data_IF_335310393720
#
_entry.id   IF_335310393720
#
_cell.length_a   1.000
_cell.length_b   1.000
_cell.length_c   1.000
_cell.angle_alpha   90.00
_cell.angle_beta   90.00
_cell.angle_gamma   90.00
#
_symmetry.space_group_name_H-M   'P 1'
#
loop_
_entity.id
_entity.type
_entity.pdbx_description
1 polymer ?
#
# COMPACT_ATOMS: atom_id res chain seq x y z
N UNK A 1 12.45 15.57 17.22
CA UNK A 1 13.17 15.12 18.44
C UNK A 1 14.40 16.55 18.67
N UNK A 2 15.16 16.68 17.40
CA UNK A 2 16.06 17.91 17.31
C UNK A 2 16.00 19.34 17.58
N UNK A 3 14.57 19.53 16.75
CA UNK A 3 13.90 20.88 17.03
C UNK A 3 13.83 21.28 18.03
N UNK A 4 12.78 20.45 19.05
CA UNK A 4 12.45 20.25 20.71
C UNK A 4 13.63 20.84 21.37
N UNK A 5 14.72 19.73 21.70
CA UNK A 5 16.16 19.97 22.15
C UNK A 5 16.65 20.96 21.88
N UNK A 6 16.96 21.66 20.73
CA UNK A 6 17.79 23.35 20.46
C UNK A 6 16.89 24.08 21.72
N UNK A 7 15.56 23.88 21.86
CA UNK A 7 15.43 25.15 22.69
C UNK A 7 14.92 24.84 24.12
N UNK A 8 14.77 23.27 24.63
CA UNK A 8 14.86 22.70 25.58
C UNK A 8 15.61 22.87 26.52
N UNK A 9 17.05 22.46 25.77
CA UNK A 9 18.02 22.20 26.63
C UNK A 9 18.95 23.70 27.32
N UNK A 10 18.29 24.82 25.98
CA UNK A 10 19.22 26.02 26.75
C UNK A 10 18.04 26.52 28.01
N UNK A 11 17.03 26.39 28.07
CA UNK A 11 16.05 26.73 28.98
C UNK A 11 15.95 26.34 30.02
N UNK A 12 16.27 24.87 30.43
CA UNK A 12 16.49 23.87 31.14
C UNK A 12 17.79 24.77 31.92
N UNK A 13 18.67 25.16 31.21
CA UNK A 13 19.94 25.19 31.42
C UNK A 13 20.00 26.76 32.35
N UNK A 14 18.95 27.77 31.79
CA UNK A 14 18.71 29.16 32.40
C UNK A 14 17.74 28.54 34.07
N UNK A 15 16.79 27.66 33.81
CA UNK A 15 16.12 27.61 34.63
C UNK A 15 16.73 26.99 36.13
N UNK A 16 17.51 26.12 36.08
CA UNK A 16 18.86 25.63 37.14
C UNK A 16 19.43 26.86 37.18
N UNK A 17 20.23 27.79 36.77
CA UNK A 17 20.88 28.83 37.00
C UNK A 17 20.29 29.86 37.89
N UNK A 18 18.66 30.52 37.26
CA UNK A 18 17.82 31.06 38.06
C UNK A 18 17.32 30.67 39.79
N UNK A 19 17.54 28.80 39.54
CA UNK A 19 17.06 28.57 41.06
C UNK A 19 18.27 28.29 41.42
N UNK A 20 19.80 28.61 41.27
CA UNK A 20 20.72 28.79 42.27
C UNK A 20 20.79 29.97 42.39
N UNK A 21 20.78 30.87 41.91
CA UNK A 21 20.57 32.38 41.82
C UNK A 21 19.42 32.98 43.04
N UNK A 22 18.55 32.04 42.62
CA UNK A 22 17.00 32.68 43.61
C UNK A 22 17.07 32.30 45.01
N UNK A 23 17.98 31.37 45.15
CA UNK A 23 18.40 30.91 46.77
C UNK A 23 19.02 30.96 47.41
N UNK A 24 20.76 31.35 46.71
CA UNK A 24 21.33 32.26 47.28
C UNK A 24 20.90 33.82 47.64
N UNK A 25 20.26 34.44 46.80
CA UNK A 25 19.55 35.43 47.58
C UNK A 25 18.28 36.00 48.64
N UNK A 26 17.69 34.43 48.58
CA UNK A 26 16.73 34.37 49.58
C UNK A 26 17.61 33.55 50.74
N UNK A 27 18.97 33.51 51.18
CA UNK A 27 19.71 33.65 52.19
C UNK A 27 20.28 32.01 52.41
N UNK A 28 19.58 31.08 51.64
CA UNK A 28 19.80 29.76 51.78
C UNK A 28 21.35 28.99 51.21
N UNK A 29 21.49 27.80 52.24
CA UNK A 29 23.44 27.34 52.24
C UNK A 29 23.25 27.32 50.54
N UNK A 30 24.87 27.15 50.26
CA UNK A 30 25.57 27.42 48.87
C UNK A 30 24.92 25.66 48.77
N UNK A 31 25.14 24.15 49.29
CA UNK A 31 24.31 23.05 48.97
C UNK A 31 22.88 22.82 48.37
N UNK A 32 22.20 23.86 49.90
CA UNK A 32 20.76 23.83 49.19
C UNK A 32 20.84 24.44 47.69
N UNK A 33 21.34 25.50 47.76
CA UNK A 33 20.66 26.31 46.23
C UNK A 33 21.26 25.32 45.05
N UNK A 34 22.61 24.66 45.39
CA UNK A 34 23.03 23.39 44.46
C UNK A 34 22.15 22.00 44.17
N UNK A 35 21.65 21.76 45.08
CA UNK A 35 20.79 20.54 44.95
C UNK A 35 19.42 20.81 44.57
N UNK A 36 19.26 21.86 44.40
CA UNK A 36 17.69 21.99 43.69
C UNK A 36 17.90 22.50 42.39
N UNK A 37 19.47 23.25 42.16
CA UNK A 37 19.65 23.42 40.61
C UNK A 37 19.87 22.47 39.88
N UNK A 38 20.23 21.16 40.38
CA UNK A 38 20.93 20.13 39.99
C UNK A 38 19.95 19.06 39.80
N UNK A 39 18.68 19.07 41.04
CA UNK A 39 17.53 18.89 40.98
C UNK A 39 16.39 19.06 39.78
N UNK A 40 16.62 20.27 39.23
CA UNK A 40 16.46 21.11 37.99
C UNK A 40 16.32 20.37 36.65
N UNK A 41 18.26 20.08 36.72
CA UNK A 41 18.52 19.12 35.38
C UNK A 41 18.29 17.93 35.54
N UNK A 42 18.47 17.20 36.69
CA UNK A 42 18.04 15.51 36.47
C UNK A 42 16.47 15.43 36.13
N UNK A 43 15.39 15.97 36.85
CA UNK A 43 14.43 15.88 36.28
C UNK A 43 13.78 16.62 34.84
N UNK A 44 14.58 17.55 34.06
CA UNK A 44 14.62 17.48 32.92
C UNK A 44 14.75 16.89 31.43
N UNK A 45 15.80 15.99 32.38
CA UNK A 45 16.24 14.95 31.16
C UNK A 45 15.58 13.95 30.32
N UNK A 46 14.99 14.45 29.22
CA UNK A 46 13.57 14.21 28.77
C UNK A 46 14.01 12.37 28.22
N UNK A 47 14.29 11.35 28.85
CA UNK A 47 14.08 9.89 28.74
C UNK A 47 13.41 9.40 28.68
N UNK A 48 12.02 9.68 28.67
CA UNK A 48 10.55 9.10 27.86
C UNK A 48 10.25 9.49 26.71
N UNK A 49 10.69 11.11 26.63
CA UNK A 49 10.89 11.08 24.89
C UNK A 49 11.53 10.62 23.64
N UNK A 50 12.68 10.70 24.36
CA UNK A 50 13.56 9.34 23.24
C UNK A 50 12.47 7.98 23.04
N UNK A 51 11.83 7.48 24.13
CA UNK A 51 11.02 6.23 23.83
C UNK A 51 9.55 6.41 23.43
N UNK A 52 9.42 7.53 23.75
CA UNK A 52 7.52 7.78 23.36
C UNK A 52 7.77 7.17 21.86
N UNK A 53 7.86 7.60 20.58
CA UNK A 53 8.01 7.58 19.21
C UNK A 53 8.21 6.14 19.36
N UNK A 54 9.57 5.53 19.07
CA UNK A 54 9.98 4.23 18.62
C UNK A 54 9.54 2.78 19.29
N UNK A 55 8.66 3.18 20.51
CA UNK A 55 8.16 1.90 21.27
C UNK A 55 6.47 1.56 20.85
N UNK A 56 5.90 3.26 20.31
CA UNK A 56 4.83 3.04 19.84
C UNK A 56 4.56 3.03 18.90
N UNK A 57 5.68 2.64 17.77
CA UNK A 57 6.17 2.83 16.74
C UNK A 57 6.14 0.80 16.59
N UNK A 58 7.27 0.40 16.90
CA UNK A 58 7.45 -1.13 17.21
C UNK A 58 6.16 -1.70 17.83
N UNK A 59 5.47 -1.35 18.29
CA UNK A 59 3.96 -2.07 18.80
C UNK A 59 2.99 -1.99 18.13
N UNK A 60 2.84 -0.45 17.43
CA UNK A 60 1.71 -0.20 15.94
C UNK A 60 1.97 -1.05 14.89
N UNK A 61 3.35 -0.83 14.52
CA UNK A 61 3.46 -1.86 13.34
C UNK A 61 3.68 -3.58 13.43
N UNK A 62 3.80 -3.74 14.43
CA UNK A 62 3.78 -5.44 14.88
C UNK A 62 2.68 -5.73 14.60
N UNK A 63 1.47 -4.79 15.54
CA UNK A 63 0.00 -5.08 15.61
C UNK A 63 -0.04 -5.04 14.12
N UNK A 64 0.22 -4.53 12.93
CA UNK A 64 -0.34 -4.26 11.55
C UNK A 64 0.08 -5.76 10.93
N UNK A 65 1.38 -5.59 11.31
CA UNK A 65 1.94 -6.95 10.25
C UNK A 65 1.40 -8.37 10.62
N UNK A 66 1.07 -8.73 12.05
CA UNK A 66 0.03 -9.29 12.84
C UNK A 66 -1.35 -9.79 11.74
N UNK A 67 -1.57 -8.58 11.32
CA UNK A 67 -2.91 -8.29 10.28
C UNK A 67 -2.16 -8.70 8.73
N UNK A 68 -1.12 -8.52 8.85
CA UNK A 68 -0.61 -8.71 7.27
C UNK A 68 -0.78 -7.63 6.65
N UNK A 69 -0.45 -6.42 7.43
CA UNK A 69 0.04 -5.41 6.51
C UNK A 69 1.33 -4.62 7.07
N UNK A 70 2.74 -4.50 6.28
CA UNK A 70 3.75 -4.23 6.92
C UNK A 70 3.90 -2.67 6.20
N UNK A 71 4.22 -1.89 7.21
CA UNK A 71 4.25 -0.68 7.24
C UNK A 71 5.89 -0.14 7.71
N UNK A 72 7.05 -0.22 6.68
CA UNK A 72 8.01 -0.18 6.44
C UNK A 72 8.94 0.90 7.42
N UNK A 73 8.40 2.46 6.98
CA UNK A 73 9.07 3.68 8.16
C UNK A 73 7.90 4.21 8.81
N UNK A 74 8.64 5.47 9.50
CA UNK A 74 7.68 5.76 10.34
C UNK A 74 6.99 6.85 9.81
N UNK A 75 7.50 7.75 8.37
CA UNK A 75 6.65 8.76 7.79
C UNK A 75 5.71 8.15 7.25
N UNK A 76 5.53 7.10 6.39
CA UNK A 76 4.12 6.48 5.78
C UNK A 76 3.53 5.93 7.27
N UNK A 77 3.65 5.85 8.01
CA UNK A 77 2.74 5.50 9.46
C UNK A 77 1.94 6.76 10.11
N UNK A 78 2.62 7.80 9.76
CA UNK A 78 2.61 9.57 10.55
C UNK A 78 1.59 10.01 9.12
N UNK A 79 1.92 9.22 7.59
CA UNK A 79 1.08 10.24 6.63
C UNK A 79 -0.03 9.70 6.50
N UNK A 80 -0.23 8.10 6.84
CA UNK A 80 -1.81 7.16 6.29
C UNK A 80 -2.70 8.04 6.39
N UNK A 81 -3.32 8.62 7.74
CA UNK A 81 -3.96 9.03 8.30
C UNK A 81 -4.72 9.77 7.57
N UNK A 82 -3.44 11.10 7.21
CA UNK A 82 -3.82 12.16 6.74
C UNK A 82 -4.10 12.33 5.23
N UNK A 83 -3.60 11.29 4.19
CA UNK A 83 -4.65 10.97 2.90
C UNK A 83 -5.75 10.84 2.87
N UNK A 84 -5.85 12.23 2.01
CA UNK A 84 -7.19 12.43 1.31
C UNK A 84 -8.18 11.53 0.36
N UNK A 85 -7.07 11.13 -0.38
CA UNK A 85 -6.93 10.94 -2.03
C UNK A 85 -6.88 9.28 -1.99
N UNK A 86 -6.99 8.32 -2.48
CA UNK A 86 -6.92 6.59 -2.56
C UNK A 86 -6.73 6.73 -3.98
N UNK A 87 -6.07 6.44 -4.55
CA UNK A 87 -5.43 6.33 -6.62
C UNK A 87 -5.55 4.58 -6.33
N UNK A 88 -6.16 4.07 -7.38
CA UNK A 88 -6.39 2.70 -7.19
C UNK A 88 -6.14 2.00 -8.63
N UNK A 89 -5.17 1.63 -8.96
CA UNK A 89 -4.62 0.64 -10.21
C UNK A 89 -6.00 -0.28 -10.73
N UNK A 90 -6.31 -0.37 -11.61
CA UNK A 90 -7.81 -1.33 -12.08
C UNK A 90 -6.94 -2.83 -12.13
N UNK A 91 -5.78 -3.19 -12.79
CA UNK A 91 -5.40 -4.40 -12.99
C UNK A 91 -4.43 -5.08 -11.91
N UNK A 92 -4.77 -6.41 -11.38
CA UNK A 92 -4.22 -6.86 -10.36
C UNK A 92 -4.87 -6.29 -8.70
N UNK A 93 -5.32 -4.92 -8.86
CA UNK A 93 -5.78 -4.56 -7.64
C UNK A 93 -7.18 -4.63 -7.25
N UNK A 94 -7.74 -3.38 -7.92
CA UNK A 94 -9.50 -3.47 -7.92
C UNK A 94 -10.01 -5.16 -8.29
N UNK A 95 -9.25 -5.60 -9.56
CA UNK A 95 -9.78 -6.70 -10.05
C UNK A 95 -8.35 -7.74 -9.00
N UNK A 96 -8.96 -9.33 -9.39
CA UNK A 96 -7.93 -10.33 -9.07
C UNK A 96 -6.92 -10.18 -9.92
N UNK A 97 -6.14 -10.12 -11.25
CA UNK A 97 -5.28 -10.09 -12.08
C UNK A 97 -5.05 -11.69 -12.45
N UNK A 98 -6.46 -12.52 -12.63
CA UNK A 98 -7.16 -13.66 -12.57
C UNK A 98 -7.71 -13.66 -14.41
N UNK A 99 -7.47 -13.35 -15.76
CA UNK A 99 -7.81 -13.53 -16.43
C UNK A 99 -8.68 -14.77 -17.07
N UNK A 100 -10.10 -14.09 -16.88
CA UNK A 100 -11.39 -14.47 -17.68
C UNK A 100 -11.50 -14.93 -18.92
N UNK A 101 -11.94 -15.61 -19.60
CA UNK A 101 -12.36 -15.91 -20.71
C UNK A 101 -14.19 -15.36 -20.46
N UNK A 102 -13.48 -14.29 -21.63
CA UNK A 102 -15.32 -13.87 -21.49
C UNK A 102 -16.11 -13.85 -23.07
N UNK A 103 -15.31 -14.36 -24.02
CA UNK A 103 -16.06 -13.92 -25.32
C UNK A 103 -15.17 -15.17 -26.33
N UNK A 104 -15.94 -15.43 -27.12
CA UNK A 104 -14.90 -16.66 -28.11
C UNK A 104 -15.70 -16.57 -29.41
N UNK A 105 -15.62 -15.51 -30.25
CA UNK A 105 -15.77 -15.61 -31.60
C UNK A 105 -15.32 -16.16 -32.53
N UNK A 106 -15.83 -17.15 -33.24
CA UNK A 106 -15.18 -18.02 -34.33
C UNK A 106 -15.34 -17.37 -35.50
N UNK A 107 -14.20 -17.46 -36.53
CA UNK A 107 -14.21 -16.55 -37.40
C UNK A 107 -13.75 -18.14 -38.79
N UNK A 108 -14.38 -18.45 -39.47
CA UNK A 108 -14.53 -19.35 -41.15
C UNK A 108 -14.50 -20.70 -40.03
N UNK A 109 -15.31 -20.96 -38.58
CA UNK A 109 -14.89 -22.54 -38.55
C UNK A 109 -16.82 -22.23 -37.04
N UNK A 110 -16.94 -23.33 -36.71
CA UNK A 110 -17.63 -23.34 -35.56
C UNK A 110 -17.40 -23.79 -34.04
N UNK A 111 -17.88 -22.69 -33.50
CA UNK A 111 -17.76 -22.35 -32.15
C UNK A 111 -16.76 -23.70 -31.59
N UNK A 112 -17.33 -24.85 -31.33
CA UNK A 112 -17.24 -25.96 -31.20
C UNK A 112 -15.67 -26.53 -31.34
N UNK A 113 -15.37 -26.08 -32.73
CA UNK A 113 -14.26 -26.25 -33.18
C UNK A 113 -12.77 -25.03 -32.96
N UNK A 114 -13.41 -23.79 -32.80
CA UNK A 114 -12.69 -23.18 -31.95
C UNK A 114 -12.28 -23.58 -30.93
N UNK A 115 -13.60 -23.58 -29.89
CA UNK A 115 -12.74 -23.59 -28.42
C UNK A 115 -12.17 -24.83 -28.20
N UNK A 116 -12.41 -26.10 -28.71
CA UNK A 116 -11.22 -27.33 -28.73
C UNK A 116 -9.76 -27.07 -29.36
N UNK A 117 -9.85 -26.39 -30.42
CA UNK A 117 -8.35 -26.24 -30.90
C UNK A 117 -7.92 -25.03 -29.79
N UNK A 118 -8.82 -24.16 -28.77
CA UNK A 118 -7.81 -22.89 -28.34
C UNK A 118 -7.62 -23.89 -26.92
N UNK A 119 -8.20 -24.72 -26.18
CA UNK A 119 -8.02 -25.12 -25.25
C UNK A 119 -6.65 -25.91 -25.74
N UNK A 120 -6.62 -26.99 -26.99
CA UNK A 120 -5.61 -27.69 -26.64
C UNK A 120 -4.04 -27.15 -27.02
N UNK A 121 -4.15 -25.82 -27.95
CA UNK A 121 -3.29 -25.06 -28.34
C UNK A 121 -2.49 -23.98 -26.94
N UNK A 122 -3.75 -24.15 -26.27
CA UNK A 122 -3.21 -23.49 -24.82
C UNK A 122 -3.02 -23.93 -23.97
N UNK A 123 -2.90 -25.56 -23.56
CA UNK A 123 -2.19 -26.05 -22.61
C UNK A 123 -1.08 -26.43 -22.95
N UNK A 124 -0.28 -26.23 -24.04
CA UNK A 124 1.54 -26.06 -24.03
C UNK A 124 1.84 -24.85 -23.29
N UNK A 125 1.06 -23.90 -23.08
CA UNK A 125 1.39 -23.03 -22.16
C UNK A 125 1.37 -22.49 -20.78
N UNK A 126 2.13 -21.89 -20.09
CA UNK A 126 2.57 -21.54 -18.88
C UNK A 126 1.73 -19.97 -18.84
N UNK A 127 1.78 -19.45 -19.93
CA UNK A 127 1.05 -18.05 -20.23
C UNK A 127 -0.24 -17.78 -19.16
N UNK A 128 -0.52 -17.18 -18.29
CA UNK A 128 -1.70 -16.54 -17.50
C UNK A 128 -3.15 -16.32 -18.47
N UNK A 129 -3.25 -16.51 -19.56
CA UNK A 129 -4.23 -15.90 -20.85
C UNK A 129 -4.36 -17.60 -20.89
N UNK A 130 -3.41 -18.25 -21.41
CA UNK A 130 -3.66 -19.66 -21.68
C UNK A 130 -4.25 -20.39 -20.60
N UNK A 131 -3.59 -20.14 -19.56
CA UNK A 131 -4.33 -20.73 -18.26
C UNK A 131 -5.75 -20.55 -18.22
N UNK A 132 -6.10 -19.34 -18.32
CA UNK A 132 -7.63 -18.79 -18.61
C UNK A 132 -8.32 -19.62 -19.44
N UNK A 133 -7.73 -19.52 -20.82
CA UNK A 133 -8.21 -20.50 -21.86
C UNK A 133 -8.61 -22.03 -20.90
N UNK A 134 -7.18 -22.78 -20.85
CA UNK A 134 -7.46 -24.02 -20.58
C UNK A 134 -8.74 -24.38 -19.32
N UNK A 135 -8.76 -23.56 -17.93
CA UNK A 135 -9.84 -23.51 -16.98
C UNK A 135 -11.01 -23.03 -17.14
N UNK A 136 -11.56 -22.09 -17.91
CA UNK A 136 -12.56 -21.65 -18.37
C UNK A 136 -13.53 -22.46 -19.40
N UNK A 137 -12.46 -22.99 -20.65
CA UNK A 137 -13.19 -23.64 -21.33
C UNK A 137 -12.98 -25.19 -21.52
N UNK A 138 -12.30 -25.83 -20.79
CA UNK A 138 -11.42 -26.88 -21.07
C UNK A 138 -12.15 -28.39 -20.18
N UNK A 139 -13.19 -28.28 -19.95
CA UNK A 139 -14.12 -28.90 -19.11
C UNK A 139 -14.47 -30.26 -19.93
N UNK A 140 -14.42 -30.02 -21.37
CA UNK A 140 -15.06 -30.85 -22.58
C UNK A 140 -14.22 -31.06 -23.02
N UNK A 141 -13.01 -30.75 -23.08
CA UNK A 141 -11.87 -30.98 -24.63
C UNK A 141 -10.97 -32.20 -24.02
N UNK A 142 -10.91 -33.13 -25.15
CA UNK A 142 -9.60 -34.37 -24.76
C UNK A 142 -8.34 -33.69 -25.03
N UNK A 143 -7.47 -34.45 -24.04
CA UNK A 143 -6.03 -34.08 -24.01
C UNK A 143 -5.30 -34.58 -25.61
N UNK A 144 -4.93 -33.96 -26.46
CA UNK A 144 -3.70 -34.34 -27.84
C UNK A 144 -2.12 -34.28 -27.22
N UNK A 145 -1.63 -35.55 -27.51
CA UNK A 145 -0.15 -34.79 -27.10
C UNK A 145 0.14 -34.07 -29.16
N UNK A 146 1.20 -32.63 -29.04
CA UNK A 146 1.49 -31.81 -29.66
C UNK A 146 2.84 -32.51 -30.40
N UNK A 147 2.90 -32.76 -31.53
CA UNK A 147 4.19 -33.09 -32.09
C UNK A 147 5.16 -32.06 -31.84
N UNK A 148 4.86 -30.69 -31.44
CA UNK A 148 5.79 -29.61 -31.01
C UNK A 148 4.85 -28.43 -30.54
N UNK A 149 5.35 -28.11 -29.63
CA UNK A 149 5.24 -26.56 -28.86
C UNK A 149 6.27 -25.92 -28.70
N UNK A 150 5.92 -23.94 -28.77
CA UNK A 150 6.93 -23.14 -28.98
C UNK A 150 6.78 -21.64 -28.89
N UNK A 151 6.83 -21.58 -27.34
CA UNK A 151 6.13 -20.11 -27.01
C UNK A 151 7.52 -19.22 -27.52
N UNK A 152 7.27 -18.24 -28.13
CA UNK A 152 7.31 -16.76 -28.26
C UNK A 152 7.28 -15.81 -27.66
N UNK A 153 7.95 -14.99 -26.52
CA UNK A 153 7.83 -14.15 -25.92
C UNK A 153 6.91 -12.78 -26.18
N UNK A 154 6.35 -12.43 -25.96
CA UNK A 154 5.99 -11.14 -26.46
C UNK A 154 4.62 -11.33 -27.83
N UNK A 155 4.81 -12.51 -28.49
CA UNK A 155 3.71 -12.56 -29.59
C UNK A 155 2.82 -13.80 -29.58
N UNK A 156 3.07 -15.45 -28.62
CA UNK A 156 2.18 -16.04 -28.52
C UNK A 156 2.77 -17.26 -28.44
N UNK A 157 2.50 -18.52 -28.62
CA UNK A 157 2.23 -19.94 -29.25
C UNK A 157 2.42 -20.83 -30.05
N UNK A 158 3.10 -21.09 -30.65
CA UNK A 158 3.23 -21.82 -31.74
C UNK A 158 3.01 -23.67 -31.22
N UNK A 159 1.98 -24.30 -31.82
CA UNK A 159 1.56 -25.90 -31.47
C UNK A 159 1.15 -26.25 -33.01
N UNK A 160 2.28 -27.53 -32.67
CA UNK A 160 1.85 -28.61 -34.30
C UNK A 160 0.59 -29.64 -33.44
N UNK A 161 0.03 -30.15 -34.01
CA UNK A 161 -1.12 -31.14 -33.72
C UNK A 161 -1.57 -31.88 -35.05
N UNK A 162 -1.38 -33.07 -35.10
CA UNK A 162 -2.04 -34.19 -36.13
C UNK A 162 -1.47 -33.36 -37.50
N UNK A 163 0.14 -32.94 -37.80
CA UNK A 163 0.05 -32.74 -38.90
C UNK A 163 -0.25 -31.12 -39.32
N UNK A 164 -0.81 -30.36 -38.67
CA UNK A 164 -1.36 -29.20 -38.67
C UNK A 164 -0.65 -27.61 -37.71
N UNK A 165 -0.74 -26.73 -38.36
CA UNK A 165 0.29 -25.84 -37.79
C UNK A 165 -0.88 -24.61 -36.55
N UNK A 166 -0.63 -24.65 -35.75
CA UNK A 166 -1.64 -23.64 -34.68
C UNK A 166 -1.14 -22.63 -34.01
N UNK A 167 -1.13 -21.24 -34.58
CA UNK A 167 -0.79 -20.39 -33.64
C UNK A 167 -1.72 -19.46 -32.94
N UNK A 168 -1.62 -19.22 -31.65
CA UNK A 168 -2.69 -18.36 -30.47
C UNK A 168 -1.90 -17.47 -30.03
N UNK A 169 -1.86 -16.49 -30.38
CA UNK A 169 -1.20 -14.61 -29.66
C UNK A 169 -2.08 -13.38 -30.54
N UNK A 170 -1.37 -12.63 -30.29
CA UNK A 170 -1.19 -11.35 -30.94
C UNK A 170 -1.96 -11.24 -32.29
N UNK A 171 -2.43 -10.51 -33.06
CA UNK A 171 -3.19 -10.39 -34.99
C UNK A 171 -1.81 -10.87 -35.74
N UNK A 172 -0.71 -10.05 -35.28
CA UNK A 172 0.85 -10.25 -36.03
C UNK A 172 1.10 -11.29 -36.16
N UNK A 173 1.30 -12.20 -35.04
CA UNK A 173 1.57 -13.46 -34.95
C UNK A 173 1.15 -14.57 -35.29
N UNK A 174 -0.33 -14.45 -35.55
CA UNK A 174 -1.16 -15.28 -36.00
C UNK A 174 -1.39 -15.60 -37.32
N UNK A 175 -1.26 -14.60 -38.02
CA UNK A 175 -1.70 -13.86 -39.30
C UNK A 175 -0.65 -12.99 -39.93
N UNK A 176 -0.21 -13.52 -41.25
CA UNK A 176 0.62 -12.03 -42.21
C UNK A 176 -0.48 -11.45 -43.00
N UNK A 177 -1.88 -12.07 -43.44
CA UNK A 177 -3.28 -11.55 -44.00
C UNK A 177 -3.77 -9.85 -43.35
N UNK A 178 -4.07 -9.31 -44.11
CA UNK A 178 -4.51 -7.45 -43.82
C UNK A 178 -5.36 -7.31 -43.67
N UNK A 179 -6.52 -9.00 -43.02
CA UNK A 179 -7.47 -8.77 -42.25
C UNK A 179 -7.75 -8.53 -41.03
N UNK A 180 -7.86 -6.98 -41.20
CA UNK A 180 -7.86 -6.20 -39.27
C UNK A 180 -9.55 -6.77 -38.95
N UNK A 181 -9.74 -7.41 -37.64
CA UNK A 181 -11.07 -6.88 -37.62
C UNK A 181 -11.67 -5.96 -37.26
N UNK A 182 -12.52 -5.80 -37.95
CA UNK A 182 -13.26 -3.97 -37.73
C UNK A 182 -13.38 -3.79 -35.95
N UNK A 183 -14.22 -4.32 -34.88
CA UNK A 183 -14.57 -4.41 -33.62
C UNK A 183 -13.44 -3.83 -33.17
N UNK A 184 -13.49 -2.46 -32.14
CA UNK A 184 -12.56 -2.00 -31.10
C UNK A 184 -12.58 -2.50 -30.14
N UNK A 185 -11.29 -3.31 -29.70
CA UNK A 185 -10.82 -4.04 -28.97
C UNK A 185 -11.16 -3.35 -28.03
N UNK A 186 -12.33 -4.01 -27.13
CA UNK A 186 -12.18 -3.37 -25.58
C UNK A 186 -11.85 -4.11 -24.02
N UNK A 187 -10.96 -4.96 -24.65
CA UNK A 187 -10.81 -5.84 -23.85
C UNK A 187 -9.25 -7.13 -24.02
N UNK A 188 -8.77 -7.63 -23.29
CA UNK A 188 -7.43 -8.20 -23.62
C UNK A 188 -7.67 -9.29 -24.54
N UNK A 189 -7.15 -9.54 -25.72
CA UNK A 189 -7.96 -10.30 -26.99
C UNK A 189 -6.50 -11.19 -27.65
N UNK A 190 -6.71 -12.93 -27.72
CA UNK A 190 -6.21 -13.42 -28.74
C UNK A 190 -6.58 -14.11 -29.59
N UNK A 191 -5.54 -14.27 -30.59
CA UNK A 191 -6.38 -14.63 -31.94
C UNK A 191 -6.25 -16.14 -31.69
N UNK A 192 -6.56 -16.85 -33.02
CA UNK A 192 -6.08 -18.50 -33.32
C UNK A 192 -6.61 -18.99 -34.93
N UNK A 193 -5.00 -19.30 -35.41
CA UNK A 193 -4.76 -19.44 -36.83
C UNK A 193 -4.44 -21.14 -36.78
N UNK A 194 -5.14 -21.75 -37.72
CA UNK A 194 -4.38 -23.04 -38.56
C UNK A 194 -4.00 -22.62 -39.84
N UNK A 195 -2.69 -23.30 -40.03
CA UNK A 195 -1.98 -23.15 -40.87
C UNK A 195 -2.09 -21.68 -41.49
N UNK A 196 -2.29 -20.80 -41.16
CA UNK A 196 -2.41 -18.99 -41.92
C UNK A 196 -3.27 -18.97 -41.77
N UNK A 197 -4.05 -19.37 -41.65
CA UNK A 197 -5.86 -19.19 -41.87
C UNK A 197 -6.70 -18.72 -40.14
N UNK A 198 -7.09 -17.59 -40.35
CA UNK A 198 -7.79 -16.90 -38.96
C UNK A 198 -8.67 -18.39 -38.40
N UNK A 199 -8.93 -18.79 -37.37
CA UNK A 199 -9.69 -19.79 -36.97
C UNK A 199 -10.82 -18.73 -36.16
N UNK A 200 -10.50 -17.43 -35.35
CA UNK A 200 -11.17 -16.57 -34.66
C UNK A 200 -10.53 -16.66 -33.41
N UNK A 201 -11.59 -15.39 -32.66
CA UNK A 201 -10.54 -15.28 -31.09
C UNK A 201 -10.70 -15.36 -30.19
N UNK A 202 -10.39 -15.36 -29.05
CA UNK A 202 -11.30 -15.40 -27.82
C UNK A 202 -10.38 -13.91 -26.81
N UNK A 203 -11.53 -13.52 -26.05
CA UNK A 203 -11.41 -11.88 -25.20
C UNK A 203 -11.50 -12.32 -23.59
N UNK A 204 -10.39 -12.12 -23.28
CA UNK A 204 -10.57 -12.06 -21.80
C UNK A 204 -10.54 -10.50 -20.87
N UNK A 205 -11.42 -10.35 -19.96
CA UNK A 205 -11.42 -9.57 -19.03
C UNK A 205 -10.65 -10.13 -17.72
N UNK A 206 -10.55 -9.16 -16.45
CA UNK A 206 -10.06 -8.87 -15.14
C UNK A 206 -11.83 -9.82 -14.28
N UNK A 207 -11.28 -10.36 -13.26
CA UNK A 207 -12.42 -10.30 -12.35
C UNK A 207 -12.64 -9.46 -11.52
N UNK A 208 -13.55 -8.82 -10.90
CA UNK A 208 -13.48 -7.94 -9.79
C UNK A 208 -13.12 -8.71 -8.51
N UNK A 209 -12.59 -7.93 -7.61
CA UNK A 209 -12.35 -8.77 -6.13
C UNK A 209 -14.12 -8.57 -5.60
N UNK A 210 -14.51 -9.62 -5.20
CA UNK A 210 -15.85 -9.09 -4.44
C UNK A 210 -15.84 -8.79 -3.05
N UNK A 211 -14.85 -8.26 -2.18
CA UNK A 211 -14.75 -6.95 -1.25
C UNK A 211 -14.87 -5.88 -1.93
N UNK A 212 -14.23 -5.40 -2.98
CA UNK A 212 -13.65 -3.94 -3.66
C UNK A 212 -14.57 -2.88 -3.65
N UNK A 213 -16.38 -3.24 -3.73
CA UNK A 213 -17.30 -2.14 -3.75
C UNK A 213 -17.35 -1.64 -2.05
N UNK A 214 -17.04 -2.70 -1.16
CA UNK A 214 -17.44 -2.82 0.21
C UNK A 214 -16.24 -1.98 0.94
N UNK A 215 -14.86 -1.52 0.43
CA UNK A 215 -13.84 -1.35 0.79
C UNK A 215 -13.91 0.07 -0.13
N UNK A 216 -14.48 0.48 -0.96
CA UNK A 216 -14.58 1.72 -1.25
C UNK A 216 -15.56 2.34 -1.00
N UNK A 217 -16.48 2.22 -0.41
CA UNK A 217 -17.44 2.41 0.44
C UNK A 217 -17.05 2.60 1.84
N UNK A 218 -16.23 1.75 2.54
CA UNK A 218 -15.87 2.13 4.16
C UNK A 218 -14.75 3.27 3.54
N UNK A 219 -14.19 3.59 2.62
CA UNK A 219 -13.04 4.80 2.89
C UNK A 219 -13.25 6.30 2.10
N UNK A 220 -15.04 6.00 1.61
CA UNK A 220 -16.24 7.28 1.83
C UNK A 220 -16.33 7.61 2.99
N UNK A 221 -16.77 6.59 3.52
CA UNK A 221 -17.39 6.18 5.34
C UNK A 221 -16.33 7.20 5.88
N UNK A 222 -14.95 7.09 5.87
CA UNK A 222 -13.80 7.45 6.17
C UNK A 222 -13.45 8.81 5.63
N UNK A 223 -14.16 9.81 4.93
CA UNK A 223 -14.18 11.08 4.16
C UNK A 223 -13.31 10.75 3.24
N UNK A 224 -12.56 9.34 2.66
CA UNK A 224 -11.52 9.75 1.39
C UNK A 224 -11.79 10.13 0.50
N UNK A 225 -11.72 10.51 -0.89
CA UNK A 225 -11.92 10.53 -2.10
C UNK A 225 -11.29 8.82 -2.69
N UNK A 226 -11.98 8.54 -3.78
CA UNK A 226 -11.39 7.38 -4.88
C UNK A 226 -11.22 7.44 -6.18
N UNK A 227 -10.39 7.04 -6.74
CA UNK A 227 -9.81 7.65 -8.06
C UNK A 227 -9.73 5.97 -8.74
N UNK A 228 -10.19 6.09 -9.96
CA UNK A 228 -9.36 5.11 -10.31
C UNK A 228 -8.26 5.51 -11.83
N UNK A 229 -7.35 5.35 -11.43
CA UNK A 229 -6.34 5.33 -12.73
C UNK A 229 -5.66 3.85 -13.65
N UNK A 230 -6.23 4.30 -15.23
CA UNK A 230 -6.27 2.46 -15.78
C UNK A 230 -5.86 3.25 -17.08
N UNK A 231 -5.22 2.34 -17.92
CA UNK A 231 -4.45 2.43 -19.37
C UNK A 231 -6.13 2.09 -20.13
N UNK A 232 -7.01 1.29 -19.38
CA UNK A 232 -8.43 0.81 -20.50
C UNK A 232 -8.98 2.02 -21.02
N UNK A 233 -9.88 1.65 -21.37
CA UNK A 233 -11.28 2.78 -22.64
C UNK A 233 -12.04 2.98 -21.76
N UNK A 234 -12.18 4.82 -21.75
CA UNK A 234 -12.81 5.21 -20.66
C UNK A 234 -14.25 4.78 -20.55
N UNK A 235 -15.15 4.36 -21.37
CA UNK A 235 -16.40 3.66 -21.26
C UNK A 235 -16.24 2.30 -20.35
N UNK A 236 -15.08 1.60 -20.43
CA UNK A 236 -15.01 0.38 -19.72
C UNK A 236 -14.69 1.24 -18.01
N UNK A 237 -13.82 1.58 -17.93
CA UNK A 237 -13.51 2.28 -16.75
C UNK A 237 -14.66 2.89 -16.03
N UNK A 238 -15.29 3.89 -16.78
CA UNK A 238 -16.84 4.31 -16.01
C UNK A 238 -17.77 3.48 -15.86
N UNK A 239 -17.75 2.59 -16.50
CA UNK A 239 -18.93 1.35 -16.22
C UNK A 239 -18.22 1.01 -14.67
N UNK A 240 -17.02 0.16 -14.51
CA UNK A 240 -16.51 0.02 -13.40
C UNK A 240 -16.63 0.99 -12.10
N UNK A 241 -16.53 1.92 -12.49
CA UNK A 241 -16.35 3.24 -11.43
C UNK A 241 -17.80 3.35 -10.88
N UNK A 242 -18.87 3.22 -11.79
CA UNK A 242 -20.07 3.66 -11.16
C UNK A 242 -20.54 1.68 -10.20
N UNK A 243 -20.36 1.22 -11.09
CA UNK A 243 -20.49 -0.43 -9.99
C UNK A 243 -19.84 0.05 -8.69
N UNK A 244 -18.62 0.41 -8.39
CA UNK A 244 -17.48 0.13 -7.47
C UNK A 244 -17.97 1.38 -6.66
N UNK A 245 -18.83 2.50 -7.32
CA UNK A 245 -18.60 3.78 -6.56
C UNK A 245 -17.79 4.57 -6.37
N UNK A 246 -17.16 4.63 -7.20
CA UNK A 246 -15.67 5.57 -6.88
C UNK A 246 -15.89 7.08 -7.74
N UNK A 247 -15.54 7.39 -7.07
CA UNK A 247 -15.47 9.30 -6.87
C UNK A 247 -14.96 9.86 -8.74
N UNK A 248 -14.05 9.27 -8.90
CA UNK A 248 -13.65 9.97 -9.88
C UNK A 248 -12.28 8.87 -11.03
N UNK A 249 -12.56 8.96 -11.80
CA UNK A 249 -11.62 7.97 -13.28
C UNK A 249 -10.95 8.35 -14.14
N UNK A 250 -9.80 8.17 -14.48
CA UNK A 250 -8.41 8.56 -15.31
C UNK A 250 -8.25 7.16 -16.16
N UNK A 251 -8.86 7.21 -17.41
CA UNK A 251 -8.54 6.42 -18.46
C UNK A 251 -7.60 6.52 -19.02
N UNK A 252 -6.94 5.65 -19.69
CA UNK A 252 -6.25 5.42 -21.42
C UNK A 252 -5.02 6.16 -21.09
N UNK A 253 -4.45 6.31 -19.67
CA UNK A 253 -3.14 6.36 -19.20
C UNK A 253 -2.09 5.62 -19.46
N UNK A 254 -1.18 6.56 -20.01
CA UNK A 254 0.31 5.62 -19.76
C UNK A 254 0.89 5.46 -18.47
N UNK A 255 2.24 4.90 -18.15
CA UNK A 255 2.86 5.02 -16.71
C UNK A 255 3.57 6.19 -16.38
N UNK A 256 3.73 6.72 -17.49
CA UNK A 256 3.73 8.52 -16.93
C UNK A 256 2.67 9.19 -16.56
N UNK A 257 1.71 9.04 -17.53
CA UNK A 257 0.70 9.70 -17.08
C UNK A 257 0.12 9.58 -15.66
N UNK A 258 0.01 8.33 -15.44
CA UNK A 258 0.00 7.73 -13.78
C UNK A 258 0.11 9.12 -13.09
N UNK A 259 1.77 8.77 -12.89
CA UNK A 259 2.93 10.01 -12.28
C UNK A 259 2.22 11.33 -12.10
N UNK A 260 2.40 11.91 -13.21
CA UNK A 260 1.73 13.11 -13.57
C UNK A 260 0.30 13.45 -12.76
N UNK A 261 -0.88 12.40 -13.10
CA UNK A 261 -1.86 13.01 -12.36
C UNK A 261 -1.71 12.46 -10.64
N UNK A 262 -1.00 11.90 -10.35
CA UNK A 262 -0.68 12.09 -9.32
C UNK A 262 0.12 13.12 -8.52
N UNK A 263 0.88 13.72 -9.52
CA UNK A 263 1.75 15.09 -9.08
C UNK A 263 0.88 16.42 -9.05
N UNK A 264 -0.62 15.86 -9.89
CA UNK A 264 -1.43 16.89 -10.45
C UNK A 264 -2.48 17.40 -8.95
N UNK A 265 -2.85 16.41 -7.98
CA UNK A 265 -3.13 16.43 -6.48
C UNK A 265 -2.04 16.46 -5.73
N UNK A 266 -1.24 16.14 -5.65
CA UNK A 266 -0.23 17.00 -4.97
C UNK A 266 0.19 18.16 -4.98
N UNK A 267 0.66 18.95 -6.34
CA UNK A 267 0.46 20.43 -6.21
C UNK A 267 -0.67 21.17 -5.76
N UNK A 268 -1.97 20.07 -6.02
CA UNK A 268 -3.24 21.10 -5.34
C UNK A 268 -3.03 20.92 -3.49
N UNK A 269 -2.50 20.62 -2.90
CA UNK A 269 -1.97 20.71 -1.99
C UNK A 269 -2.91 19.07 -1.09
N UNK A 270 -2.73 18.32 -1.85
CA UNK A 270 -3.69 16.84 -1.84
C UNK A 270 -2.79 15.92 -1.10
N UNK A 271 -2.77 14.84 -0.22
CA UNK A 271 -2.21 14.43 -0.22
C UNK A 271 -2.51 12.87 -0.39
N UNK A 272 -2.18 11.88 -1.82
CA UNK A 272 -2.56 10.69 -2.22
C UNK A 272 -1.85 9.50 -1.78
N UNK A 273 -2.51 8.85 -1.91
CA UNK A 273 -2.27 7.29 -1.58
C UNK A 273 -2.00 6.69 -3.41
N UNK A 274 -1.66 5.84 -3.42
CA UNK A 274 -2.11 5.40 -4.92
C UNK A 274 -1.71 3.28 -4.40
N UNK A 275 -2.95 2.70 -4.96
CA UNK A 275 -2.60 1.04 -4.47
C UNK A 275 -2.54 0.32 -5.80
N UNK A 276 -1.58 -0.51 -5.90
CA UNK A 276 -1.11 -1.35 -7.14
C UNK A 276 -0.49 -2.29 -6.44
N UNK A 277 -0.15 -3.54 -7.67
CA UNK A 277 0.08 -5.00 -7.19
C UNK A 277 1.84 -4.38 -7.15
N UNK A 278 2.38 -3.34 -7.95
CA UNK A 278 3.83 -3.12 -7.94
C UNK A 278 4.70 -3.79 -8.52
N UNK A 279 4.11 -3.82 -9.98
CA UNK A 279 4.74 -4.75 -10.83
C UNK A 279 4.50 -3.83 -11.96
N UNK A 280 3.63 -3.35 -12.35
CA UNK A 280 3.07 -2.31 -13.52
C UNK A 280 3.39 -0.98 -12.95
N UNK A 281 2.95 -0.65 -11.88
CA UNK A 281 2.91 0.87 -10.70
C UNK A 281 3.59 0.89 -9.89
N UNK A 282 5.18 0.04 -10.15
CA UNK A 282 6.15 1.02 -9.34
C UNK A 282 6.58 2.40 -9.17
N UNK A 283 6.61 2.84 -10.56
CA UNK A 283 6.87 4.25 -10.39
C UNK A 283 5.93 5.38 -10.11
N UNK A 284 4.55 5.17 -10.04
CA UNK A 284 3.77 5.53 -9.42
C UNK A 284 3.29 5.43 -7.81
N UNK A 285 3.50 4.17 -7.15
CA UNK A 285 3.73 4.09 -5.88
C UNK A 285 4.96 5.01 -5.59
N UNK A 286 5.89 4.76 -5.82
CA UNK A 286 7.10 5.84 -5.38
C UNK A 286 6.86 7.20 -5.97
N UNK A 287 6.28 7.53 -6.26
CA UNK A 287 5.28 8.89 -6.65
C UNK A 287 4.38 9.34 -5.18
N UNK A 288 3.71 8.99 -5.05
CA UNK A 288 2.58 9.08 -3.86
C UNK A 288 3.28 9.46 -2.98
N UNK A 289 2.54 10.01 -1.92
CA UNK A 289 2.78 10.41 -0.24
C UNK A 289 2.79 9.03 0.27
N UNK A 290 2.08 7.90 0.20
CA UNK A 290 2.15 6.78 0.63
C UNK A 290 1.62 5.46 -0.96
N UNK A 291 2.57 5.03 -1.20
CA UNK A 291 2.21 3.64 -1.87
C UNK A 291 2.19 2.62 -1.31
N UNK A 292 1.23 1.88 -1.66
CA UNK A 292 0.70 0.67 -1.26
C UNK A 292 0.50 -0.61 -2.18
N UNK A 293 1.57 -1.42 -2.13
CA UNK A 293 1.13 -3.09 -2.44
C UNK A 293 0.49 -3.68 -2.02
N UNK A 294 -0.13 -4.63 -2.90
CA UNK A 294 -1.36 -5.49 -2.63
C UNK A 294 -0.36 -6.52 -3.26
N UNK A 295 -0.62 -7.84 -2.75
CA UNK A 295 -0.97 -9.21 -3.26
C UNK A 295 0.68 -9.70 -3.95
N UNK A 296 1.54 -10.17 -3.40
CA UNK A 296 2.77 -10.86 -3.59
C UNK A 296 3.48 -10.97 -2.46
N UNK A 297 3.71 -11.80 -0.94
CA UNK A 297 5.15 -11.59 -0.86
C UNK A 297 6.79 -12.03 -2.01
N UNK A 298 6.26 -11.15 -3.00
CA UNK A 298 7.41 -11.38 -3.60
C UNK A 298 8.33 -10.23 -3.72
N UNK A 299 9.55 -10.44 -3.70
CA UNK A 299 10.84 -9.67 -3.38
C UNK A 299 10.04 -8.06 -4.18
N UNK A 300 9.87 -8.17 -5.60
CA UNK A 300 9.37 -6.74 -6.23
C UNK A 300 7.91 -6.14 -5.79
N UNK A 301 7.55 -6.46 -4.91
CA UNK A 301 6.41 -5.92 -4.23
C UNK A 301 6.96 -5.54 -2.79
N UNK A 302 7.69 -6.03 -2.06
CA UNK A 302 8.34 -5.41 -1.32
C UNK A 302 9.68 -4.63 -1.37
N UNK A 303 9.78 -4.25 -2.77
CA UNK A 303 11.10 -3.02 -3.01
C UNK A 303 10.33 -1.63 -3.51
N UNK A 304 8.80 -2.15 -3.80
CA UNK A 304 7.96 -1.14 -4.71
C UNK A 304 7.37 -0.15 -3.84
N UNK A 305 6.94 -0.52 -2.41
CA UNK A 305 5.76 0.24 -1.62
C UNK A 305 6.00 0.46 -0.22
N UNK A 306 5.84 1.73 0.37
CA UNK A 306 6.45 1.61 1.88
C UNK A 306 5.17 0.83 2.72
N UNK A 307 3.72 0.98 2.11
CA UNK A 307 2.68 -0.08 2.98
C UNK A 307 2.79 -1.67 1.84
N UNK A 308 2.74 -2.46 2.55
CA UNK A 308 2.54 -3.93 1.67
C UNK A 308 1.72 -4.71 2.46
N UNK A 309 0.69 -4.95 1.69
CA UNK A 309 -0.19 -5.75 2.15
C UNK A 309 0.07 -7.25 2.51
N UNK A 310 0.21 -8.60 2.51
CA UNK A 310 0.73 -9.37 2.67
C UNK A 310 -0.37 -10.36 2.02
N UNK A 311 -1.65 -9.85 1.70
CA UNK A 311 -2.11 -10.92 1.60
C UNK A 311 -3.27 -10.30 0.51
N UNK A 312 -3.67 -10.55 -0.54
CA UNK A 312 -4.82 -9.83 -1.80
C UNK A 312 -5.88 -9.93 -1.28
N UNK A 313 -5.89 -8.71 -0.18
CA UNK A 313 -7.12 -8.68 0.17
C UNK A 313 -7.04 -6.84 0.64
N UNK A 314 -8.14 -6.59 -0.20
CA UNK A 314 -8.13 -4.64 -0.21
C UNK A 314 -9.27 -4.19 1.60
N UNK A 315 -9.26 -5.02 2.16
CA UNK A 315 -10.19 -4.83 3.31
C UNK A 315 -9.02 -4.25 4.68
N UNK A 316 -7.89 -4.73 4.12
CA UNK A 316 -6.29 -4.23 5.05
C UNK A 316 -5.93 -2.55 4.34
N UNK A 317 -6.67 -2.23 3.98
CA UNK A 317 -6.47 -0.79 3.32
C UNK A 317 -7.37 -0.05 4.27
N UNK A 318 -8.41 -0.05 4.90
CA UNK A 318 -9.17 0.49 5.63
C UNK A 318 -8.58 0.68 6.87
N UNK A 319 -7.89 -1.03 7.09
CA UNK A 319 -7.52 -1.08 8.12
C UNK A 319 -5.66 -0.73 8.80
N UNK A 320 -5.53 -0.69 7.58
CA UNK A 320 -3.78 0.03 7.86
C UNK A 320 -4.16 1.60 8.09
N UNK A 321 -4.94 1.97 7.70
CA UNK A 321 -5.40 3.99 7.99
C UNK A 321 -5.74 3.75 9.31
N UNK A 322 -6.58 2.80 10.20
CA UNK A 322 -7.27 2.53 11.45
C UNK A 322 -5.79 2.83 12.17
N UNK A 323 -5.11 1.67 12.00
CA UNK A 323 -3.70 1.19 12.51
C UNK A 323 -2.71 2.34 12.59
N UNK A 324 -2.47 3.07 12.03
CA UNK A 324 -1.35 4.11 11.73
C UNK A 324 -2.71 5.18 12.38
N UNK A 325 -3.86 5.45 12.39
CA UNK A 325 -4.45 6.37 13.51
C UNK A 325 -4.60 6.44 15.10
N UNK A 326 -4.12 4.59 15.35
CA UNK A 326 -4.48 4.57 16.50
C UNK A 326 -2.90 4.70 17.46
N UNK A 327 -2.25 4.34 16.27
CA UNK A 327 -0.39 4.68 16.37
C UNK A 327 -0.28 5.83 17.15
N UNK A 328 -0.52 6.70 15.94
CA UNK A 328 -0.39 8.33 16.05
C UNK A 328 -0.94 8.89 17.50
N UNK A 329 -2.33 8.28 17.05
CA UNK A 329 -2.77 8.74 18.82
C UNK A 329 -1.93 8.05 20.11
N UNK A 330 -1.43 7.15 20.05
CA UNK A 330 -0.88 6.66 21.02
C UNK A 330 0.73 7.54 20.85
N UNK A 331 1.27 7.68 20.17
CA UNK A 331 2.58 8.57 19.76
C UNK A 331 2.25 9.78 20.49
N UNK A 332 1.20 11.07 20.23
CA UNK A 332 0.57 11.65 20.88
C UNK A 332 0.70 12.09 21.99
N UNK A 333 0.18 10.98 22.97
CA UNK A 333 -0.06 10.53 24.14
C UNK A 333 0.80 10.16 24.72
N UNK A 334 2.11 9.61 24.27
CA UNK A 334 3.33 9.31 24.82
C UNK A 334 3.75 10.84 25.18
N UNK A 335 4.53 11.66 24.05
CA UNK A 335 4.30 12.89 24.01
C UNK A 335 3.87 13.51 25.31
N UNK A 336 2.60 13.60 25.31
CA UNK A 336 1.74 14.19 26.16
C UNK A 336 2.40 14.12 27.51
N UNK A 337 2.45 12.48 27.99
CA UNK A 337 2.68 12.49 29.32
C UNK A 337 4.28 12.92 29.40
N UNK A 338 4.81 12.56 28.31
CA UNK A 338 6.72 13.04 28.43
C UNK A 338 6.87 14.30 29.10
N UNK A 339 6.00 15.38 28.37
CA UNK A 339 6.27 16.86 28.23
C UNK A 339 5.10 17.40 29.85
N UNK A 340 4.35 16.72 30.06
CA UNK A 340 2.93 17.08 31.18
C UNK A 340 4.31 16.82 32.26
N UNK A 341 4.60 15.78 32.74
CA UNK A 341 5.83 15.39 33.20
C UNK A 341 6.96 16.33 33.91
N UNK A 342 7.47 16.85 32.76
CA UNK A 342 8.39 17.65 33.14
C UNK A 342 8.26 19.27 32.96
N UNK A 343 6.88 19.79 32.74
CA UNK A 343 6.53 20.80 32.71
C UNK A 343 5.62 21.04 34.15
N UNK A 344 5.05 19.96 35.00
CA UNK A 344 5.11 20.24 36.28
C UNK A 344 6.01 19.81 37.57
N UNK A 345 6.61 18.83 37.18
CA UNK A 345 8.01 18.64 38.22
C UNK A 345 9.27 20.04 38.09
N UNK A 346 9.57 20.48 37.37
CA UNK A 346 10.54 21.33 37.05
C UNK A 346 10.53 22.40 38.14
N UNK A 347 8.82 23.31 37.87
CA UNK A 347 8.66 24.53 39.38
C UNK A 347 8.77 23.63 40.44
N UNK A 348 8.37 22.30 40.86
CA UNK A 348 8.73 21.37 41.89
C UNK A 348 10.03 21.75 42.26
N UNK A 349 10.78 20.99 41.59
CA UNK A 349 12.70 21.03 41.63
C UNK A 349 13.25 22.72 42.16
N UNK A 350 12.37 23.81 41.61
CA UNK A 350 12.92 24.92 41.67
C UNK A 350 12.47 25.70 42.95
N UNK A 351 11.20 24.97 43.37
CA UNK A 351 10.97 25.18 45.06
C UNK A 351 11.79 25.14 45.89
N UNK A 352 12.55 23.79 45.74
CA UNK A 352 13.81 23.05 46.04
C UNK A 352 12.75 21.74 46.95
N UNK A 353 11.25 21.30 46.45
CA UNK A 353 10.63 20.00 46.92
C UNK A 353 11.04 19.08 46.41
N UNK A 354 11.30 18.79 45.09
CA UNK A 354 12.37 17.64 44.88
C UNK A 354 13.81 17.29 44.68
N UNK A 355 14.04 16.19 45.58
CA UNK A 355 15.94 15.91 45.49
C UNK A 355 15.78 15.15 44.34
N UNK A 356 17.40 15.24 43.75
CA UNK A 356 17.63 14.60 43.02
C UNK A 356 17.32 12.91 42.91
N UNK A 357 17.04 12.47 43.90
CA UNK A 357 16.61 10.81 43.73
C UNK A 357 15.35 10.45 43.32
N UNK A 358 14.14 11.35 44.50
CA UNK A 358 12.83 11.76 44.02
C UNK A 358 12.80 11.76 42.43
N UNK A 359 13.55 13.05 41.73
CA UNK A 359 13.25 13.13 40.48
C UNK A 359 13.69 12.02 39.73
N UNK A 360 14.88 11.25 39.87
CA UNK A 360 15.31 9.95 39.12
C UNK A 360 13.85 8.89 39.23
N UNK A 361 13.48 8.85 40.76
CA UNK A 361 12.59 7.71 40.62
C UNK A 361 11.36 8.34 39.72
N UNK A 362 10.91 9.24 39.75
CA UNK A 362 9.67 10.24 38.71
C UNK A 362 9.92 9.87 37.36
N UNK A 363 11.57 9.98 36.83
CA UNK A 363 11.34 10.25 35.59
C UNK A 363 11.73 8.24 35.26
N UNK A 364 12.00 7.27 35.90
CA UNK A 364 12.01 6.10 35.50
C UNK A 364 10.11 5.92 35.48
N UNK A 365 9.19 6.08 36.29
CA UNK A 365 7.95 5.71 36.36
C UNK A 365 7.66 6.51 34.93
N UNK A 366 7.89 8.05 34.63
CA UNK A 366 7.32 8.43 33.18
C UNK A 366 7.82 7.37 32.25
N UNK A 367 9.02 6.88 32.34
CA UNK A 367 9.24 6.12 30.60
C UNK A 367 8.54 4.51 31.00
N UNK A 368 8.31 4.27 32.07
CA UNK A 368 7.42 2.58 32.44
C UNK A 368 5.91 3.35 31.67
N UNK A 369 5.12 4.16 32.55
CA UNK A 369 4.10 4.92 31.50
C UNK A 369 4.30 4.74 30.03
N UNK A 370 5.16 5.53 29.58
CA UNK A 370 5.24 5.38 28.31
C UNK A 370 5.18 4.15 27.12
N UNK A 371 6.04 2.98 27.77
CA UNK A 371 6.18 1.72 27.47
C UNK A 371 4.98 1.18 27.87
N UNK A 372 4.29 0.80 28.71
CA UNK A 372 2.91 0.36 28.96
C UNK A 372 1.46 1.32 27.90
N UNK A 373 1.70 2.40 27.82
CA UNK A 373 0.80 2.49 27.06
C UNK A 373 0.99 2.18 25.56
N UNK A 374 2.47 2.35 24.91
CA UNK A 374 2.58 1.37 24.17
C UNK A 374 1.98 0.03 23.81
N UNK A 375 2.58 -0.69 24.86
CA UNK A 375 2.27 -1.74 24.77
C UNK A 375 0.22 -1.97 24.68
N UNK A 376 -0.49 -1.34 24.99
CA UNK A 376 -1.88 -1.05 24.92
C UNK A 376 -2.50 -1.47 23.39
N UNK A 377 -1.03 -0.91 22.44
CA UNK A 377 -1.43 -1.23 21.08
C UNK A 377 -1.48 -2.60 20.62
N UNK A 378 -0.44 -3.55 21.52
CA UNK A 378 -0.34 -4.66 21.28
C UNK A 378 -1.13 -5.88 21.83
N UNK A 379 -2.13 -5.52 22.46
CA UNK A 379 -3.18 -5.75 23.39
C UNK A 379 -4.82 -5.53 22.81
N UNK A 380 -4.79 -4.64 22.00
CA UNK A 380 -5.82 -4.16 21.31
C UNK A 380 -6.15 -5.18 20.24
N UNK A 381 -7.20 -5.42 19.98
CA UNK A 381 -7.87 -6.76 18.68
C UNK A 381 -8.12 -5.90 17.72
#
# INVERSE_FOLDING_TARGET
>A
VDRISRIFVPTVLILALLTLGIWLFVGETLEYALVAAISVLVIACPCALGLATPTALVAGTGLAAKHGILIKDIQTLEALPDVEVIAFDKTGTLTKGEPKVTTTEPMGCSSQQLITRLVQVARESTHPLAQAIVRDLGRSVPAVTPDEAVTRAGQGIYVRLQGAEYRLGHLEFVTSAAMRPETPVKATRSYLSCDGELLGFVEFSDTLRDEAEAVIQTLKSLGKTTLMLTGDHLAVADTLAHRLGIDHVHAQLTPNQKIEMIQSYQKDGQQIAMVGDGINDGPALAQADVGIAIGSGNEIALKSAPVVLMRADLQLIPAAIEYARRTRQVIRQNLGWAFGYNLLCIPLAMSGLLTPSIAGAAMALSSVSVVANALRLKYSN
#
